data_IF_300221842706
#
_entry.id   IF_300221842706
#
_cell.length_a   1.000
_cell.length_b   1.000
_cell.length_c   1.000
_cell.angle_alpha   90.00
_cell.angle_beta   90.00
_cell.angle_gamma   90.00
#
_symmetry.space_group_name_H-M   'P 1'
#
loop_
_entity.id
_entity.type
_entity.pdbx_description
1 polymer ?
#
# COMPACT_ATOMS: atom_id res chain seq x y z
N UNK A 1 -50.25 7.01 21.81
CA UNK A 1 -48.52 6.60 20.66
C UNK A 1 -47.76 7.43 21.33
N UNK A 2 -46.29 6.51 21.76
CA UNK A 2 -45.16 7.24 22.79
C UNK A 2 -44.60 7.84 21.32
N UNK A 3 -44.09 9.05 21.73
CA UNK A 3 -43.66 10.33 21.28
C UNK A 3 -41.96 9.35 20.58
N UNK A 4 -41.54 9.45 19.45
CA UNK A 4 -40.18 8.71 18.81
C UNK A 4 -39.46 9.46 18.83
N UNK A 5 -39.83 11.34 19.92
CA UNK A 5 -38.58 12.01 19.95
C UNK A 5 -37.59 11.80 21.37
N UNK A 6 -38.05 11.12 22.47
CA UNK A 6 -37.05 10.80 23.58
C UNK A 6 -36.14 10.15 23.68
N UNK A 7 -36.04 9.37 21.84
CA UNK A 7 -34.61 8.19 22.11
C UNK A 7 -33.29 8.95 21.65
N UNK A 8 -33.30 10.48 20.99
CA UNK A 8 -32.65 10.87 20.48
C UNK A 8 -31.46 11.82 21.81
N UNK A 9 -31.80 11.68 22.71
CA UNK A 9 -30.70 12.72 23.62
C UNK A 9 -29.57 11.91 23.74
N UNK A 10 -28.55 12.38 23.19
CA UNK A 10 -26.74 12.11 23.29
C UNK A 10 -26.61 11.58 22.08
N UNK A 11 -27.30 12.00 20.77
CA UNK A 11 -26.39 11.28 19.20
C UNK A 11 -26.25 13.15 18.73
N UNK A 12 -24.83 13.17 19.01
CA UNK A 12 -24.22 14.35 18.09
C UNK A 12 -24.26 14.39 16.56
N UNK A 13 -25.12 15.39 16.35
CA UNK A 13 -24.94 15.48 14.57
C UNK A 13 -23.95 15.99 14.23
N UNK A 14 -22.48 15.48 13.49
CA UNK A 14 -21.60 16.40 12.89
C UNK A 14 -21.43 16.28 10.91
N UNK A 15 -21.35 17.37 10.35
CA UNK A 15 -20.77 17.42 9.25
C UNK A 15 -19.83 16.77 8.68
N UNK A 16 -19.74 15.67 7.89
CA UNK A 16 -18.49 15.76 7.71
C UNK A 16 -17.74 15.50 6.04
N UNK A 17 -16.64 15.77 5.74
CA UNK A 17 -16.23 15.72 4.88
C UNK A 17 -15.49 15.41 4.52
N UNK A 18 -15.31 13.79 3.49
CA UNK A 18 -14.25 13.00 3.27
C UNK A 18 -13.20 13.36 2.44
N UNK A 19 -12.05 13.32 3.06
CA UNK A 19 -10.91 13.49 1.90
C UNK A 19 -10.25 12.66 2.08
N UNK A 20 -9.54 12.11 0.58
CA UNK A 20 -8.08 10.98 1.54
C UNK A 20 -7.31 11.92 1.99
N UNK A 21 -6.81 11.05 3.25
CA UNK A 21 -4.99 11.47 3.95
C UNK A 21 -3.76 11.29 2.69
N UNK A 22 -2.78 11.53 3.09
CA UNK A 22 -1.55 11.57 2.22
C UNK A 22 -0.97 10.72 3.26
N UNK A 23 -1.14 9.06 3.12
CA UNK A 23 -0.56 7.96 4.11
C UNK A 23 0.17 7.00 3.26
N UNK A 24 1.14 6.03 3.53
CA UNK A 24 1.31 4.94 3.34
C UNK A 24 0.89 4.17 4.48
N UNK A 25 0.18 3.48 4.64
CA UNK A 25 -0.47 2.35 5.29
C UNK A 25 0.25 1.19 5.84
N UNK A 26 0.87 0.37 4.65
CA UNK A 26 1.49 -0.80 4.71
C UNK A 26 2.75 -0.52 3.60
N UNK A 27 4.05 -1.08 4.65
CA UNK A 27 5.35 -1.27 3.52
C UNK A 27 5.93 -2.63 3.76
N UNK A 28 5.52 -3.64 3.30
CA UNK A 28 6.12 -5.32 4.06
C UNK A 28 6.64 -5.62 2.77
N UNK A 29 7.47 -6.69 3.35
CA UNK A 29 8.82 -7.55 2.03
C UNK A 29 8.53 -8.76 2.33
N UNK A 30 7.89 -9.78 1.68
CA UNK A 30 7.83 -11.53 1.86
C UNK A 30 9.48 -11.56 1.09
N UNK A 31 9.79 -12.55 1.92
CA UNK A 31 11.65 -13.04 1.20
C UNK A 31 11.13 -14.28 0.21
N UNK A 32 10.71 -15.13 0.92
CA UNK A 32 9.65 -16.34 -0.07
C UNK A 32 8.54 -16.90 0.41
N UNK A 33 8.17 -16.07 -0.62
CA UNK A 33 6.18 -16.53 -0.80
C UNK A 33 5.97 -17.78 -0.81
N UNK A 34 5.27 -18.53 -0.07
CA UNK A 34 4.34 -19.80 -0.84
C UNK A 34 4.24 -19.81 -2.17
N UNK A 35 4.23 -20.75 -2.94
CA UNK A 35 3.55 -20.54 -4.26
C UNK A 35 1.96 -20.41 -4.39
N UNK A 36 1.39 -20.84 -3.24
CA UNK A 36 -0.21 -20.78 -3.38
C UNK A 36 -0.36 -18.90 -3.12
N UNK A 37 0.50 -18.48 -2.48
CA UNK A 37 0.38 -16.80 -2.39
C UNK A 37 0.16 -16.24 -3.84
N UNK A 38 1.53 -17.02 -4.26
CA UNK A 38 2.11 -16.08 -5.44
C UNK A 38 1.03 -16.38 -6.86
N UNK A 39 0.62 -17.58 -6.67
CA UNK A 39 -0.31 -18.05 -7.87
C UNK A 39 -1.61 -17.10 -7.33
N UNK A 40 -2.38 -16.89 -6.12
CA UNK A 40 -4.24 -16.69 -5.79
C UNK A 40 -3.68 -14.89 -5.75
N UNK A 41 -1.97 -14.23 -5.82
CA UNK A 41 -2.57 -13.25 -6.41
C UNK A 41 -2.18 -12.88 -7.77
N UNK A 42 -2.09 -13.92 -8.60
CA UNK A 42 -1.88 -13.59 -10.10
C UNK A 42 -1.01 -13.27 -11.10
N UNK A 43 0.36 -13.58 -10.11
CA UNK A 43 1.91 -13.20 -10.55
C UNK A 43 2.21 -14.62 -11.37
N UNK A 44 3.36 -14.60 -12.15
CA UNK A 44 3.68 -15.45 -13.47
C UNK A 44 5.26 -15.98 -12.40
N UNK A 45 4.38 -17.23 -12.59
CA UNK A 45 5.63 -18.18 -11.17
C UNK A 45 6.50 -18.53 -11.54
N UNK A 46 7.26 -18.11 -12.99
CA UNK A 46 8.91 -18.93 -13.70
C UNK A 46 9.94 -18.22 -12.61
N UNK A 47 9.70 -17.40 -11.12
CA UNK A 47 10.57 -17.42 -10.13
C UNK A 47 9.84 -17.13 -9.02
N UNK A 48 11.13 -18.22 -7.68
CA UNK A 48 10.55 -17.85 -6.09
C UNK A 48 11.03 -17.09 -5.98
N UNK A 49 10.55 -15.25 -6.58
CA UNK A 49 10.82 -14.26 -6.45
C UNK A 49 10.26 -13.41 -4.76
N UNK A 50 11.19 -12.46 -4.16
CA UNK A 50 10.53 -11.77 -3.07
C UNK A 50 9.50 -10.46 -3.65
N UNK A 51 8.57 -10.75 -2.14
CA UNK A 51 7.15 -9.78 -2.43
C UNK A 51 7.54 -8.22 -1.82
N UNK A 52 7.08 -7.44 -2.41
CA UNK A 52 7.13 -6.25 -1.89
C UNK A 52 5.48 -5.55 -1.86
N UNK A 53 4.62 -6.00 -0.65
CA UNK A 53 3.10 -4.44 -0.70
C UNK A 53 3.49 -3.80 -0.63
N UNK A 54 2.41 -2.65 -0.69
CA UNK A 54 2.50 -1.51 -0.14
C UNK A 54 0.97 -1.56 -0.20
N UNK A 55 0.73 -0.28 0.84
CA UNK A 55 -1.02 0.15 0.64
C UNK A 55 -0.58 1.62 0.72
N UNK A 56 -1.45 2.44 -0.03
CA UNK A 56 -1.26 4.00 -0.35
C UNK A 56 -2.56 4.51 -0.67
N UNK A 57 -2.94 5.80 -0.08
CA UNK A 57 -4.26 6.75 0.38
C UNK A 57 -3.07 7.80 0.06
N UNK A 58 -3.91 8.96 -0.96
CA UNK A 58 -4.34 8.08 -1.90
C UNK A 58 -4.40 7.49 -3.03
N UNK A 59 -5.32 6.64 -3.66
CA UNK A 59 -5.02 5.30 -4.24
C UNK A 59 -4.24 5.49 -5.29
N UNK A 60 -4.08 7.06 -6.21
CA UNK A 60 -3.71 7.29 -7.29
C UNK A 60 -2.47 7.37 -6.81
N UNK A 61 -1.28 7.29 -5.56
CA UNK A 61 -0.30 7.72 -5.33
C UNK A 61 0.46 5.89 -5.95
N UNK A 62 -0.31 5.20 -5.78
CA UNK A 62 0.24 3.74 -6.01
C UNK A 62 1.18 3.55 -7.43
N UNK A 63 0.62 4.75 -8.61
CA UNK A 63 1.26 4.93 -9.81
C UNK A 63 2.40 5.29 -9.59
N UNK A 64 2.30 6.49 -8.70
CA UNK A 64 3.78 7.14 -8.96
C UNK A 64 4.99 6.16 -7.96
N UNK A 65 4.31 5.59 -7.32
CA UNK A 65 5.03 4.24 -6.33
C UNK A 65 5.62 3.16 -7.27
N UNK A 66 4.61 2.74 -8.21
CA UNK A 66 5.38 1.97 -8.97
C UNK A 66 6.72 2.35 -10.21
N UNK A 67 6.50 3.86 -10.58
CA UNK A 67 7.43 4.59 -11.07
C UNK A 67 8.46 4.76 -10.48
N UNK A 68 8.45 5.20 -9.19
CA UNK A 68 10.01 5.07 -8.41
C UNK A 68 10.40 3.64 -7.82
N UNK A 69 9.46 2.60 -7.38
CA UNK A 69 10.06 1.77 -7.41
C UNK A 69 11.04 1.03 -8.54
N UNK A 70 10.65 0.53 -9.63
CA UNK A 70 10.75 0.31 -10.72
C UNK A 70 12.68 0.98 -11.44
N UNK A 71 12.17 2.07 -10.95
CA UNK A 71 13.50 2.92 -11.01
C UNK A 71 14.39 2.92 -10.17
N UNK A 72 14.32 2.20 -9.07
CA UNK A 72 15.38 2.66 -7.85
C UNK A 72 16.06 0.98 -7.97
N UNK A 73 15.39 -0.12 -8.15
CA UNK A 73 15.83 -1.11 -8.43
C UNK A 73 15.56 -2.38 -9.23
N UNK A 74 15.79 -3.26 -9.70
CA UNK A 74 15.98 -4.76 -10.81
C UNK A 74 14.24 -4.94 -10.45
N UNK A 75 13.33 -4.36 -10.61
CA UNK A 75 11.70 -4.83 -9.47
C UNK A 75 11.11 -4.88 -10.95
N UNK A 76 9.89 -6.12 -10.92
CA UNK A 76 8.78 -5.87 -11.96
C UNK A 76 7.05 -5.40 -11.22
N UNK A 77 6.67 -5.11 -11.85
CA UNK A 77 5.04 -4.60 -10.93
C UNK A 77 4.71 -5.90 -11.21
N UNK A 78 4.11 -6.19 -10.34
CA UNK A 78 3.35 -7.79 -10.44
C UNK A 78 1.53 -6.76 -10.37
N UNK A 79 1.36 -6.40 -9.21
CA UNK A 79 0.13 -5.77 -9.77
C UNK A 79 0.08 -4.24 -8.85
N UNK A 80 -0.83 -3.67 -9.53
CA UNK A 80 -1.01 -2.29 -9.50
C UNK A 80 -2.23 -1.67 -9.14
N UNK A 81 -3.30 -1.11 -8.61
CA UNK A 81 -4.32 -1.17 -8.20
C UNK A 81 -4.66 0.38 -7.72
N UNK A 82 -5.22 1.63 -8.76
CA UNK A 82 -5.24 2.70 -8.50
C UNK A 82 -6.61 2.93 -8.14
N UNK A 83 -7.67 1.79 -7.51
CA UNK A 83 -8.82 1.87 -6.89
C UNK A 83 -8.50 1.51 -5.89
N UNK A 84 -7.90 1.20 -4.99
CA UNK A 84 -7.98 0.53 -3.84
C UNK A 84 -6.50 1.16 -3.16
N UNK A 85 -5.42 1.22 -3.91
CA UNK A 85 -4.07 2.50 -3.70
C UNK A 85 -3.17 0.89 -3.59
N UNK A 86 -2.89 -0.03 -3.69
CA UNK A 86 -2.40 -1.39 -3.60
C UNK A 86 -1.64 -1.59 -4.62
N UNK A 87 -0.03 -1.66 -4.44
CA UNK A 87 0.97 -2.00 -5.23
C UNK A 87 1.70 -3.10 -4.86
N UNK A 88 2.12 -4.18 -5.73
CA UNK A 88 2.90 -5.47 -5.56
C UNK A 88 3.76 -5.30 -6.40
N UNK A 89 5.34 -5.49 -5.95
CA UNK A 89 5.99 -5.65 -6.63
C UNK A 89 7.17 -6.87 -6.52
N UNK A 90 8.07 -7.19 -7.74
CA UNK A 90 8.56 -8.60 -7.25
C UNK A 90 9.65 -8.67 -7.72
N UNK A 91 10.91 -9.46 -7.99
CA UNK A 91 12.22 -9.48 -8.24
C UNK A 91 13.05 -10.16 -6.45
N UNK A 92 14.13 -9.80 -6.51
CA UNK A 92 15.70 -10.20 -5.64
C UNK A 92 14.96 -9.57 -4.04
N UNK A 93 14.92 -10.65 -3.33
CA UNK A 93 15.09 -9.49 -2.05
C UNK A 93 15.83 -8.35 -1.68
N UNK A 94 17.07 -8.15 -2.19
CA UNK A 94 17.74 -6.77 -2.11
C UNK A 94 17.04 -6.03 -2.81
N UNK A 95 16.83 -6.20 -4.36
CA UNK A 95 15.78 -5.26 -5.23
C UNK A 95 14.61 -4.42 -4.60
N UNK A 96 13.65 -5.86 -4.63
CA UNK A 96 12.70 -5.14 -3.37
C UNK A 96 12.39 -4.22 -2.57
N UNK A 97 13.42 -4.63 -1.26
CA UNK A 97 13.78 -4.34 -0.35
C UNK A 97 14.45 -2.19 -0.18
N UNK A 98 15.51 -2.59 -1.79
CA UNK A 98 15.70 -1.21 -2.03
C UNK A 98 14.78 -0.24 -2.92
N UNK A 99 14.13 -1.32 -3.66
CA UNK A 99 12.83 0.10 -4.20
C UNK A 99 11.76 -0.15 -3.19
N UNK A 100 11.74 -0.49 -2.13
CA UNK A 100 10.76 -0.04 -1.38
C UNK A 100 10.90 1.15 -0.28
N UNK A 101 11.95 0.90 0.16
CA UNK A 101 12.62 1.97 0.96
C UNK A 101 12.82 2.94 -0.01
N UNK A 102 13.26 3.30 -1.04
CA UNK A 102 13.11 4.43 -1.97
C UNK A 102 11.59 5.16 -2.27
N UNK A 103 10.56 4.41 -2.73
CA UNK A 103 8.96 4.97 -2.24
C UNK A 103 8.73 5.21 -1.46
N UNK A 104 9.13 4.77 -0.05
CA UNK A 104 9.10 5.33 1.34
C UNK A 104 9.46 6.73 1.02
N UNK A 105 11.15 6.48 1.19
CA UNK A 105 11.43 8.57 1.32
C UNK A 105 10.92 9.09 0.35
N UNK A 106 10.65 8.34 -1.28
CA UNK A 106 10.01 10.07 -1.96
C UNK A 106 8.88 10.05 -1.76
N UNK A 107 8.00 9.42 -0.76
CA UNK A 107 6.49 9.54 -0.70
C UNK A 107 6.37 10.82 0.43
N UNK A 108 7.40 10.25 1.32
CA UNK A 108 7.23 11.07 3.06
C UNK A 108 8.37 12.22 2.58
N UNK A 109 9.82 12.35 1.81
CA UNK A 109 10.48 12.94 1.97
C UNK A 109 9.91 14.23 0.93
N UNK A 110 9.29 13.90 -0.49
CA UNK A 110 8.98 14.61 -1.57
C UNK A 110 7.57 15.10 -1.97
N UNK A 111 6.37 13.94 -1.49
CA UNK A 111 5.45 14.46 -1.75
C UNK A 111 4.32 14.72 -0.19
N UNK A 112 5.51 14.73 1.32
CA UNK A 112 4.83 14.82 2.50
C UNK A 112 3.88 13.98 3.26
N UNK A 113 3.80 12.48 3.21
CA UNK A 113 3.41 11.27 2.98
C UNK A 113 3.32 10.67 4.48
N UNK A 114 2.51 10.59 5.60
CA UNK A 114 2.71 9.75 6.74
C UNK A 114 2.90 8.22 6.23
N UNK A 115 4.17 7.78 6.52
CA UNK A 115 4.53 6.84 6.17
C UNK A 115 4.98 5.67 7.63
N UNK A 116 5.22 4.57 7.75
CA UNK A 116 5.81 3.57 8.59
C UNK A 116 7.58 3.86 8.57
N UNK A 117 8.17 4.23 9.90
CA UNK A 117 9.38 4.24 10.26
C UNK A 117 10.52 3.23 10.21
N UNK A 118 9.57 1.92 9.74
CA UNK A 118 10.59 0.32 9.37
C UNK A 118 9.66 0.02 8.51
N UNK A 119 10.46 -1.13 7.21
CA UNK A 119 9.92 -1.61 6.23
C UNK A 119 9.62 -3.20 7.07
N UNK A 120 8.70 -3.74 7.06
CA UNK A 120 8.46 -5.35 7.80
C UNK A 120 8.55 -6.19 6.89
N UNK A 121 8.97 -7.22 7.53
CA UNK A 121 9.40 -8.61 6.85
C UNK A 121 8.81 -9.99 7.16
N UNK A 122 8.43 -10.77 6.26
CA UNK A 122 8.54 -11.96 6.69
C UNK A 122 8.82 -13.39 5.87
#
# INVERSE_FOLDING_TARGET
>A
MPSLDKDREGISRSIQEYVPGKQVTLAHVIANPKHDVYVKLGLESDRDDAIGILTITPSEAAIISADVGTKAADVQIGFLDRFSGSLVITGKISDVNSAVREIINFLRNTLGFDAPDHITHS
#
